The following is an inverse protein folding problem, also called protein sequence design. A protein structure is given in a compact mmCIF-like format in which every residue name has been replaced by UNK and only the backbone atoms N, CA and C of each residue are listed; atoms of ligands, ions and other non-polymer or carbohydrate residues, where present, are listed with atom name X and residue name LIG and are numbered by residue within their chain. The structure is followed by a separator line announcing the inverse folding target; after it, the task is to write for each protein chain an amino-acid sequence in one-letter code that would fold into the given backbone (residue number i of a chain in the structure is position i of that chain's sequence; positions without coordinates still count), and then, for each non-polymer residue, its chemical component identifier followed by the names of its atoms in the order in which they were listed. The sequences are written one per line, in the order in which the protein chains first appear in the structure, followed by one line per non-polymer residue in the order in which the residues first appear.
data_IF_640072551289
#
_entry.id   IF_640072551289
#
_cell.length_a   1.000
_cell.length_b   1.000
_cell.length_c   1.000
_cell.angle_alpha   90.00
_cell.angle_beta   90.00
_cell.angle_gamma   90.00
#
_symmetry.space_group_name_H-M   'P 1'
#
loop_
_entity.id
_entity.type
_entity.pdbx_description
1 polymer ?
#
# COMPACT_ATOMS: atom_id res chain seq x y z
N UNK A 1 -2.36 17.06 17.38
CA UNK A 1 -1.10 17.98 17.03
C UNK A 1 -0.05 16.49 16.85
N UNK A 2 0.16 16.37 15.57
CA UNK A 2 2.13 16.56 15.33
C UNK A 2 1.69 16.44 13.63
N UNK A 3 2.06 17.92 13.35
CA UNK A 3 3.54 18.21 12.52
C UNK A 3 4.65 17.65 12.74
N UNK A 4 4.97 16.75 11.76
CA UNK A 4 6.10 16.42 10.73
C UNK A 4 6.05 16.27 9.76
N UNK A 5 5.51 16.70 8.71
CA UNK A 5 5.82 15.99 7.30
C UNK A 5 7.20 15.50 7.07
N UNK A 6 7.50 13.98 7.20
CA UNK A 6 8.43 13.73 6.46
C UNK A 6 8.35 14.51 4.64
N UNK A 7 9.35 15.24 4.15
CA UNK A 7 9.41 15.75 3.07
C UNK A 7 10.29 14.86 2.21
N UNK A 8 9.93 14.43 1.06
CA UNK A 8 10.14 12.82 0.26
C UNK A 8 11.09 13.80 -0.43
N UNK A 9 10.50 15.40 -1.05
CA UNK A 9 11.50 15.66 -1.95
C UNK A 9 12.92 15.28 -2.23
N UNK A 10 13.80 14.84 -0.94
CA UNK A 10 15.21 14.09 -1.34
C UNK A 10 15.14 12.95 -1.89
N UNK A 11 14.01 12.03 -1.47
CA UNK A 11 13.80 10.70 -2.57
C UNK A 11 13.59 11.00 -3.59
N UNK A 12 12.57 11.90 -4.47
CA UNK A 12 12.14 11.92 -5.41
C UNK A 12 13.50 12.99 -6.32
N UNK A 13 13.95 13.62 -5.92
CA UNK A 13 14.84 13.92 -6.22
C UNK A 13 16.12 12.76 -6.35
N UNK A 14 16.59 12.40 -5.64
CA UNK A 14 17.73 11.09 -5.78
C UNK A 14 16.96 10.28 -7.32
N UNK A 15 15.39 9.62 -7.13
CA UNK A 15 15.14 9.26 -8.07
C UNK A 15 15.01 9.56 -9.28
N UNK A 16 15.00 11.12 -9.60
CA UNK A 16 15.01 11.65 -10.77
C UNK A 16 16.37 11.78 -11.09
N UNK A 17 17.43 11.98 -10.55
CA UNK A 17 18.61 11.78 -10.81
C UNK A 17 19.50 10.35 -11.26
N UNK A 18 18.87 9.57 -10.58
CA UNK A 18 18.85 8.11 -11.22
C UNK A 18 18.39 7.86 -12.49
N UNK A 19 17.29 8.37 -12.61
CA UNK A 19 16.23 8.14 -14.11
C UNK A 19 17.14 8.96 -15.39
N UNK A 20 17.49 10.15 -15.25
CA UNK A 20 18.41 11.18 -15.83
C UNK A 20 19.53 10.74 -16.56
N UNK A 21 20.35 10.07 -15.17
CA UNK A 21 21.63 9.18 -15.31
C UNK A 21 21.64 7.83 -16.49
N UNK A 22 20.65 7.11 -16.02
CA UNK A 22 19.99 5.94 -17.34
C UNK A 22 19.85 6.38 -18.75
N UNK A 23 19.35 7.95 -18.99
CA UNK A 23 18.95 7.68 -19.92
C UNK A 23 20.19 8.23 -20.60
N UNK A 24 21.13 8.72 -20.19
CA UNK A 24 22.62 9.61 -20.39
C UNK A 24 23.28 8.77 -21.02
N UNK A 25 23.53 6.95 -20.92
CA UNK A 25 24.30 5.94 -20.30
C UNK A 25 23.90 5.60 -22.52
N UNK A 26 25.01 5.51 -23.29
CA UNK A 26 25.37 4.71 -24.61
C UNK A 26 25.77 3.61 -24.58
N UNK A 27 24.99 3.00 -24.82
CA UNK A 27 24.82 0.90 -25.30
C UNK A 27 26.78 0.57 -25.32
N UNK A 28 27.26 1.36 -25.55
CA UNK A 28 28.34 0.87 -26.85
C UNK A 28 29.68 0.72 -25.24
N UNK A 29 29.62 1.21 -24.14
CA UNK A 29 30.38 0.94 -23.49
C UNK A 29 30.34 0.34 -21.83
N UNK A 30 30.24 -1.65 -22.36
CA UNK A 30 29.86 -2.61 -21.50
C UNK A 30 30.53 -2.49 -19.76
N UNK A 31 31.74 -1.96 -19.65
CA UNK A 31 31.80 -2.27 -18.25
C UNK A 31 32.22 -1.21 -17.26
N UNK A 32 32.26 -0.41 -17.60
CA UNK A 32 32.33 0.89 -16.44
C UNK A 32 30.71 1.37 -16.33
N UNK A 33 29.97 1.05 -17.05
CA UNK A 33 28.05 1.21 -16.97
C UNK A 33 27.29 0.30 -15.55
N UNK A 34 28.52 -1.08 -15.86
CA UNK A 34 27.27 -2.37 -14.84
C UNK A 34 28.15 -1.93 -13.02
N UNK A 35 29.44 -1.30 -13.22
CA UNK A 35 29.73 -1.13 -12.15
C UNK A 35 29.19 0.32 -11.33
N UNK A 36 28.83 1.23 -12.03
CA UNK A 36 28.48 2.63 -12.06
C UNK A 36 26.83 2.20 -11.42
N UNK A 37 26.56 1.52 -12.44
CA UNK A 37 24.82 1.23 -11.71
C UNK A 37 24.51 0.25 -11.01
N UNK A 38 25.68 -0.77 -10.72
CA UNK A 38 25.72 -1.23 -9.46
C UNK A 38 26.32 -0.15 -8.08
N UNK A 39 26.59 0.17 -8.10
CA UNK A 39 27.05 1.51 -7.06
C UNK A 39 25.46 2.52 -6.76
N UNK A 40 25.03 2.86 -8.06
CA UNK A 40 23.82 4.06 -7.66
C UNK A 40 22.53 3.01 -6.66
N UNK A 41 22.74 1.29 -7.61
CA UNK A 41 21.67 0.93 -7.01
C UNK A 41 21.92 0.35 -5.50
N UNK A 42 22.71 0.41 -5.23
CA UNK A 42 23.74 0.73 -3.58
C UNK A 42 23.27 1.62 -2.89
N UNK A 43 23.49 2.76 -3.53
CA UNK A 43 23.19 3.62 -2.91
C UNK A 43 21.63 3.95 -3.07
N UNK A 44 20.88 3.55 -3.43
CA UNK A 44 19.27 4.02 -3.70
C UNK A 44 18.28 3.08 -2.51
N UNK A 45 19.27 1.38 -2.56
CA UNK A 45 19.07 0.45 -1.73
C UNK A 45 19.46 1.18 -0.19
N UNK A 46 20.21 1.35 0.22
CA UNK A 46 20.97 2.12 1.32
C UNK A 46 19.58 3.59 1.50
N UNK A 47 19.26 4.16 0.83
CA UNK A 47 18.56 5.29 0.73
C UNK A 47 17.15 5.53 1.47
N UNK A 48 16.48 3.87 0.83
CA UNK A 48 15.18 3.48 0.84
C UNK A 48 15.53 2.78 2.45
N UNK A 49 16.66 1.83 2.86
CA UNK A 49 16.73 1.17 4.09
C UNK A 49 16.79 2.50 5.04
N UNK A 50 17.35 3.43 4.81
CA UNK A 50 17.59 4.16 5.44
C UNK A 50 16.13 5.14 5.60
N UNK A 51 15.32 5.58 4.45
CA UNK A 51 14.06 6.25 4.86
C UNK A 51 13.58 5.88 5.89
N UNK A 52 13.13 3.56 5.56
CA UNK A 52 12.74 3.03 6.11
C UNK A 52 12.92 2.63 7.59
N UNK A 53 13.93 2.96 7.94
CA UNK A 53 14.76 2.91 9.36
C UNK A 53 14.19 4.33 10.29
N UNK A 54 14.47 5.34 9.15
CA UNK A 54 13.92 7.00 9.79
C UNK A 54 12.25 6.55 10.24
N UNK A 55 11.82 6.40 9.09
CA UNK A 55 9.93 5.97 9.16
C UNK A 55 10.26 4.92 10.82
N UNK A 56 10.36 3.76 10.63
CA UNK A 56 10.31 3.32 11.93
C UNK A 56 10.60 3.93 13.04
N UNK A 57 11.70 4.56 13.35
CA UNK A 57 12.00 5.40 14.53
C UNK A 57 10.95 6.32 14.59
N UNK A 58 10.75 7.32 13.90
CA UNK A 58 9.82 8.05 13.80
C UNK A 58 7.81 7.68 14.15
N UNK A 59 7.64 6.10 13.44
CA UNK A 59 6.50 5.39 14.18
C UNK A 59 6.98 5.45 15.83
N UNK A 60 8.02 4.69 15.97
CA UNK A 60 8.06 3.77 17.35
C UNK A 60 7.93 5.15 18.39
N UNK A 61 8.49 6.57 18.22
CA UNK A 61 7.88 7.62 18.81
C UNK A 61 6.52 8.11 18.93
N UNK A 62 5.97 7.97 17.73
CA UNK A 62 4.59 8.27 17.71
C UNK A 62 3.37 7.18 18.71
N UNK A 63 3.76 6.11 18.33
CA UNK A 63 3.47 4.60 19.38
C UNK A 63 3.25 5.07 20.63
N UNK A 64 4.83 5.41 20.98
CA UNK A 64 5.40 5.99 22.39
C UNK A 64 4.48 7.40 23.22
N UNK A 65 4.26 7.90 22.30
CA UNK A 65 3.04 8.77 22.70
C UNK A 65 2.20 8.92 22.96
N UNK A 66 1.19 7.51 21.69
CA UNK A 66 -0.15 7.57 22.04
C UNK A 66 -0.47 6.45 22.69
N UNK A 67 0.59 5.59 23.25
CA UNK A 67 0.87 5.01 24.54
C UNK A 67 0.71 6.15 26.04
N UNK A 68 1.12 6.80 25.69
CA UNK A 68 0.74 8.01 27.01
C UNK A 68 -0.30 8.84 27.19
N UNK A 69 -1.24 8.67 26.01
CA UNK A 69 -2.23 9.99 25.76
C UNK A 69 -3.64 8.61 26.02
N UNK A 70 -3.38 7.96 27.00
CA UNK A 70 -5.24 7.64 27.30
C UNK A 70 -5.85 8.68 28.56
N UNK A 71 -6.13 9.37 27.51
CA UNK A 71 -7.37 10.35 28.21
C UNK A 71 -7.60 11.83 27.40
N UNK A 72 -9.03 11.49 26.65
CA UNK A 72 -9.60 12.78 26.10
C UNK A 72 -10.81 12.03 25.49
N UNK A 73 -11.78 12.99 25.65
CA UNK A 73 -13.46 12.82 25.56
C UNK A 73 -13.77 12.40 24.02
N UNK A 74 -15.14 12.16 24.13
CA UNK A 74 -16.08 12.04 22.90
C UNK A 74 -16.34 13.56 22.14
N UNK A 75 -16.45 13.80 20.97
CA UNK A 75 -16.94 14.49 20.05
C UNK A 75 -18.16 14.41 19.36
N UNK A 76 -19.41 15.35 19.80
CA UNK A 76 -20.46 15.08 19.17
C UNK A 76 -20.47 15.43 17.40
N UNK A 77 -21.18 15.05 16.68
CA UNK A 77 -22.06 15.62 15.63
C UNK A 77 -21.32 16.57 14.81
N UNK A 78 -21.27 16.84 13.23
CA UNK A 78 -22.22 15.89 12.35
C UNK A 78 -21.67 16.89 10.90
N UNK A 79 -21.17 15.51 9.56
CA UNK A 79 -20.57 16.06 8.22
C UNK A 79 -21.34 14.73 7.81
N UNK A 80 -22.53 15.53 6.70
CA UNK A 80 -23.00 14.62 5.64
C UNK A 80 -22.04 14.23 5.15
N UNK A 81 -21.90 12.73 4.53
CA UNK A 81 -21.41 12.21 3.75
C UNK A 81 -22.20 11.30 3.19
N UNK A 82 -22.47 11.33 1.39
CA UNK A 82 -23.24 10.84 0.73
C UNK A 82 -23.36 9.36 1.00
N UNK A 83 -24.38 8.95 1.41
CA UNK A 83 -24.95 7.45 1.81
C UNK A 83 -24.34 6.26 0.35
N UNK A 84 -23.58 6.03 0.52
CA UNK A 84 -23.59 4.55 0.03
C UNK A 84 -23.79 3.38 1.07
N UNK A 85 -25.56 3.02 0.74
CA UNK A 85 -25.80 2.03 1.68
C UNK A 85 -25.41 0.46 1.75
N UNK A 86 -24.59 0.55 2.89
CA UNK A 86 -23.98 -0.86 3.76
C UNK A 86 -24.92 -1.67 3.26
N UNK A 87 -24.43 -2.89 3.00
CA UNK A 87 -25.24 -3.88 2.77
C UNK A 87 -24.88 -5.05 3.97
N UNK A 88 -26.50 -5.68 4.33
CA UNK A 88 -26.64 -5.94 5.35
C UNK A 88 -26.05 -7.57 5.39
N UNK A 89 -25.58 -7.73 4.07
CA UNK A 89 -25.12 -8.98 3.93
C UNK A 89 -23.31 -9.47 4.76
N UNK A 90 -22.83 -8.15 5.09
CA UNK A 90 -21.56 -8.34 5.43
C UNK A 90 -21.79 -7.94 7.23
N UNK A 91 -20.49 -8.84 7.54
CA UNK A 91 -20.48 -8.06 8.92
C UNK A 91 -19.93 -6.95 9.21
N UNK A 92 -20.58 -6.51 10.29
CA UNK A 92 -19.92 -4.96 10.57
C UNK A 92 -18.82 -5.25 11.41
N UNK A 93 -17.62 -4.73 10.79
CA UNK A 93 -15.97 -4.79 11.68
C UNK A 93 -15.61 -3.26 12.30
N UNK A 94 -14.89 -2.86 13.24
CA UNK A 94 -14.50 -2.22 14.14
C UNK A 94 -13.80 -1.36 13.18
N UNK A 95 -13.26 -1.64 12.22
CA UNK A 95 -13.01 -0.39 11.12
C UNK A 95 -13.85 0.26 10.78
N UNK A 96 -15.06 0.11 10.01
CA UNK A 96 -16.24 0.52 9.21
C UNK A 96 -16.33 1.57 10.06
N UNK A 97 -16.44 1.78 11.48
CA UNK A 97 -16.68 3.16 12.03
C UNK A 97 -15.68 4.32 11.97
N UNK A 98 -14.49 3.97 11.85
CA UNK A 98 -13.18 4.57 11.66
C UNK A 98 -13.10 5.18 9.57
N UNK A 99 -14.37 4.60 8.95
CA UNK A 99 -14.30 4.53 7.18
C UNK A 99 -13.84 6.33 7.27
N UNK A 100 -14.47 7.27 7.58
CA UNK A 100 -14.80 8.51 7.43
C UNK A 100 -13.45 9.20 7.80
N UNK A 101 -12.53 9.13 8.65
CA UNK A 101 -11.43 9.18 9.26
C UNK A 101 -10.14 8.73 8.51
N UNK A 102 -10.61 7.44 8.17
CA UNK A 102 -9.27 6.66 7.26
C UNK A 102 -9.18 7.23 5.82
N UNK A 103 -10.41 7.48 5.22
CA UNK A 103 -10.58 8.11 4.05
C UNK A 103 -9.98 9.54 3.89
N UNK A 104 -10.08 10.72 4.67
CA UNK A 104 -9.72 11.74 4.83
C UNK A 104 -8.02 11.87 5.29
N UNK A 105 -7.84 11.08 5.84
CA UNK A 105 -6.59 10.62 6.06
C UNK A 105 -5.66 10.53 4.56
N UNK A 106 -6.34 9.36 4.34
CA UNK A 106 -5.43 8.67 3.07
C UNK A 106 -5.62 10.03 1.48
N UNK A 107 -6.39 10.77 1.93
CA UNK A 107 -6.44 11.74 0.47
C UNK A 107 -5.60 12.92 1.01
N UNK A 108 -5.36 13.59 2.28
CA UNK A 108 -4.48 14.65 3.18
C UNK A 108 -3.02 14.10 2.72
N UNK A 109 -2.89 12.48 2.92
CA UNK A 109 -1.42 12.39 3.55
C UNK A 109 -0.68 11.29 2.58
N UNK A 110 0.60 11.41 1.93
CA UNK A 110 1.06 10.78 1.32
C UNK A 110 1.18 9.13 1.86
N UNK A 111 1.60 9.03 3.25
CA UNK A 111 1.90 8.28 3.89
C UNK A 111 0.81 8.68 5.01
N UNK A 112 0.06 7.00 5.51
CA UNK A 112 -1.00 7.21 6.73
C UNK A 112 -0.82 5.74 7.48
N UNK A 113 -0.85 5.78 8.72
CA UNK A 113 -0.14 4.85 9.68
C UNK A 113 -1.89 4.11 9.81
N UNK A 114 -2.30 3.06 9.82
CA UNK A 114 -3.74 2.72 10.36
C UNK A 114 -3.19 1.52 11.69
N UNK A 115 -3.46 2.07 12.80
CA UNK A 115 -3.33 0.62 13.91
C UNK A 115 -4.61 0.24 14.22
N UNK A 116 -4.60 -0.85 14.92
CA UNK A 116 -6.10 -1.52 15.27
C UNK A 116 -5.36 -3.31 15.51
N UNK A 117 -6.66 -3.44 15.96
CA UNK A 117 -6.45 -4.84 16.83
C UNK A 117 -6.19 -5.84 15.68
N UNK A 118 -5.46 -7.38 15.81
CA UNK A 118 -6.28 -8.53 15.05
C UNK A 118 -7.63 -8.34 14.53
N UNK A 119 -8.19 -8.60 13.93
CA UNK A 119 -9.42 -8.90 13.47
C UNK A 119 -10.28 -7.93 12.86
N UNK A 120 -9.56 -6.71 13.15
CA UNK A 120 -10.50 -5.00 13.12
C UNK A 120 -11.08 -4.82 11.91
N UNK A 121 -10.36 -5.75 10.61
CA UNK A 121 -10.51 -5.32 9.43
C UNK A 121 -9.81 -4.62 8.72
N UNK A 122 -8.69 -4.18 9.27
CA UNK A 122 -7.49 -3.66 8.06
C UNK A 122 -7.12 -4.26 6.96
N UNK A 123 -6.79 -5.55 7.05
CA UNK A 123 -5.98 -5.73 5.52
C UNK A 123 -7.59 -6.08 4.29
N UNK A 124 -8.57 -5.99 5.10
CA UNK A 124 -9.71 -6.54 3.89
C UNK A 124 -10.56 -5.10 3.74
N UNK A 125 -10.86 -4.31 4.59
CA UNK A 125 -11.63 -3.22 4.61
C UNK A 125 -10.81 -1.81 3.95
N UNK A 126 -9.72 -1.49 4.12
CA UNK A 126 -9.36 -0.69 3.65
C UNK A 126 -9.01 -0.49 2.21
N UNK A 127 -8.60 -1.87 1.66
CA UNK A 127 -8.52 -1.69 0.24
C UNK A 127 -9.66 -1.23 -0.71
N UNK A 128 -10.86 -2.30 -0.01
CA UNK A 128 -12.37 -2.08 -0.40
C UNK A 128 -12.72 -0.19 -0.28
N UNK A 129 -12.14 0.92 0.79
CA UNK A 129 -12.79 2.01 1.08
C UNK A 129 -12.24 3.02 -0.31
N UNK A 130 -10.97 2.60 -0.20
CA UNK A 130 -9.99 3.02 -1.44
C UNK A 130 -10.52 2.86 -3.07
N UNK A 131 -10.96 1.94 -3.12
CA UNK A 131 -11.80 1.76 -4.68
C UNK A 131 -13.17 2.32 -4.66
N UNK A 132 -14.07 2.43 -3.62
CA UNK A 132 -15.05 2.54 -3.61
C UNK A 132 -15.13 4.47 -3.57
N UNK A 133 -14.00 5.30 -3.05
CA UNK A 133 -14.04 6.56 -3.27
C UNK A 133 -13.28 7.35 -5.08
N UNK A 134 -12.60 6.03 -5.28
CA UNK A 134 -11.74 6.20 -6.43
C UNK A 134 -11.71 4.97 -7.51
N UNK A 135 -12.76 5.23 -8.28
CA UNK A 135 -13.09 4.15 -9.82
C UNK A 135 -11.59 4.00 -10.42
N UNK A 136 -10.31 4.66 -10.58
CA UNK A 136 -8.89 5.04 -11.56
C UNK A 136 -8.10 4.09 -10.23
N UNK A 137 -8.63 4.06 -8.35
CA UNK A 137 -7.58 2.91 -7.67
C UNK A 137 -7.13 2.20 -8.35
N UNK A 138 -5.65 1.71 -8.03
CA UNK A 138 -5.19 0.46 -8.48
C UNK A 138 -4.51 0.18 -6.94
N UNK A 139 -4.13 -0.90 -6.53
CA UNK A 139 -3.89 -1.33 -5.23
C UNK A 139 -3.35 -2.22 -4.65
N UNK A 140 -2.15 -2.03 -4.26
CA UNK A 140 -1.15 -3.58 -4.42
C UNK A 140 -1.18 -3.60 -2.39
N UNK A 141 -1.58 -4.94 -2.19
CA UNK A 141 -2.01 -4.76 -0.74
C UNK A 141 -0.43 -6.02 -0.18
N UNK A 142 0.76 -6.36 0.57
CA UNK A 142 1.38 -7.53 0.75
C UNK A 142 0.69 -7.89 2.08
N UNK A 143 1.47 -9.11 2.01
CA UNK A 143 1.29 -10.07 3.22
C UNK A 143 2.11 -10.34 3.85
N UNK A 144 2.74 -10.89 4.93
CA UNK A 144 3.90 -11.67 4.66
C UNK A 144 3.93 -13.51 4.73
N UNK A 145 2.80 -13.88 4.86
CA UNK A 145 2.53 -14.99 4.51
C UNK A 145 1.39 -15.55 3.22
N UNK A 146 1.80 -16.63 2.34
CA UNK A 146 1.24 -17.11 1.49
C UNK A 146 -0.31 -17.12 1.72
N UNK A 147 -0.80 -18.23 2.64
CA UNK A 147 -2.15 -18.29 2.89
C UNK A 147 -2.92 -17.15 3.16
N UNK A 148 -2.31 -16.30 3.72
CA UNK A 148 -3.14 -14.76 4.27
C UNK A 148 -3.56 -14.43 3.22
N UNK A 149 -2.33 -14.01 2.08
CA UNK A 149 -2.40 -13.15 0.42
C UNK A 149 -3.52 -13.76 -0.14
N UNK A 150 -3.68 -15.23 -0.02
CA UNK A 150 -4.49 -15.91 -0.63
C UNK A 150 -6.03 -15.69 -0.10
N UNK A 151 -6.10 -16.25 0.86
CA UNK A 151 -7.16 -15.54 1.88
C UNK A 151 -8.36 -14.92 1.80
N UNK A 152 -7.15 -14.06 1.78
CA UNK A 152 -7.58 -12.49 1.95
C UNK A 152 -8.47 -11.88 0.26
N UNK A 153 -7.38 -12.44 -0.70
CA UNK A 153 -7.97 -12.19 -1.73
C UNK A 153 -9.27 -13.29 -2.00
N UNK A 154 -9.42 -13.87 -1.77
CA UNK A 154 -10.80 -14.77 -1.93
C UNK A 154 -12.03 -14.48 -1.36
N UNK A 155 -11.71 -13.54 -0.05
CA UNK A 155 -12.57 -13.17 1.44
C UNK A 155 -13.12 -11.86 0.56
N UNK A 156 -12.33 -11.14 0.10
CA UNK A 156 -12.33 -9.75 -0.52
C UNK A 156 -13.08 -9.51 -1.42
N UNK A 157 -12.74 -10.72 -2.49
CA UNK A 157 -13.57 -11.19 -4.03
C UNK A 157 -14.82 -11.36 -3.46
N UNK A 158 -15.29 -11.81 -2.56
CA UNK A 158 -16.70 -12.77 -2.41
C UNK A 158 -17.10 -11.44 -1.91
N UNK A 159 -16.92 -10.76 -0.96
CA UNK A 159 -17.13 -9.18 -0.54
C UNK A 159 -17.58 -8.25 -1.64
N UNK A 160 -16.95 -8.28 -2.33
CA UNK A 160 -17.35 -6.87 -3.45
C UNK A 160 -18.34 -7.84 -4.20
N UNK A 161 -18.22 -9.36 -4.30
CA UNK A 161 -19.33 -10.07 -5.66
C UNK A 161 -20.59 -9.78 -4.75
N UNK A 162 -20.68 -10.20 -3.14
CA UNK A 162 -21.55 -10.03 -2.44
C UNK A 162 -22.99 -8.29 -2.38
N UNK A 163 -21.66 -7.22 -2.62
CA UNK A 163 -22.00 -6.23 -3.32
C UNK A 163 -22.58 -5.29 -4.30
N UNK A 164 -22.84 -6.65 -5.37
CA UNK A 164 -23.27 -6.36 -6.90
C UNK A 164 -22.10 -5.96 -7.35
N UNK A 165 -20.53 -6.01 -6.81
CA UNK A 165 -19.52 -5.78 -8.49
C UNK A 165 -19.07 -7.01 -8.67
N UNK A 166 -17.93 -6.52 -9.99
CA UNK A 166 -17.46 -7.99 -10.30
C UNK A 166 -16.36 -8.21 -9.95
N UNK A 167 -16.29 -8.80 -8.38
CA UNK A 167 -15.17 -9.17 -7.85
C UNK A 167 -14.28 -10.13 -8.41
N UNK A 168 -14.39 -10.68 -9.44
CA UNK A 168 -13.60 -11.81 -10.13
C UNK A 168 -12.55 -11.33 -11.03
N UNK A 169 -13.09 -9.71 -11.35
CA UNK A 169 -12.23 -8.99 -12.04
C UNK A 169 -11.64 -8.25 -11.12
N UNK A 170 -11.70 -7.79 -10.64
CA UNK A 170 -11.51 -6.62 -9.11
C UNK A 170 -10.15 -6.76 -8.40
N UNK A 171 -10.22 -7.98 -8.09
CA UNK A 171 -9.78 -9.10 -6.98
C UNK A 171 -8.45 -10.01 -7.70
N UNK A 172 -7.10 -9.68 -7.28
CA UNK A 172 -6.39 -10.72 -7.46
C UNK A 172 -4.87 -11.20 -6.63
N UNK A 173 -4.53 -12.29 -6.81
CA UNK A 173 -3.23 -12.45 -5.89
C UNK A 173 -1.98 -12.95 -6.77
N UNK A 174 -0.91 -12.63 -6.40
CA UNK A 174 0.38 -13.00 -6.90
C UNK A 174 1.51 -13.46 -5.33
N UNK A 175 1.85 -14.70 -5.37
CA UNK A 175 3.04 -15.41 -4.81
C UNK A 175 3.89 -15.65 -5.01
N UNK A 176 4.99 -15.58 -4.28
CA UNK A 176 6.33 -15.48 -4.76
C UNK A 176 6.69 -17.33 -4.66
N UNK A 177 7.68 -17.77 -5.44
CA UNK A 177 8.51 -18.97 -5.34
C UNK A 177 7.65 -20.02 -6.60
N UNK A 178 7.41 -19.88 -7.74
CA UNK A 178 6.65 -21.08 -8.82
C UNK A 178 5.34 -20.69 -8.84
N UNK A 179 4.93 -19.54 -9.33
CA UNK A 179 3.71 -18.63 -10.26
C UNK A 179 2.62 -19.41 -9.62
N UNK A 180 2.15 -18.96 -8.32
CA UNK A 180 0.37 -19.07 -8.75
C UNK A 180 -0.06 -17.74 -8.22
N UNK A 181 -0.86 -18.05 -10.03
CA UNK A 181 -1.32 -16.17 -9.89
C UNK A 181 -2.81 -16.96 -10.64
N UNK A 182 -3.95 -16.29 -9.66
CA UNK A 182 -4.91 -15.87 -9.77
C UNK A 182 -5.60 -14.58 -10.40
N UNK A 183 -5.81 -14.76 -11.39
CA UNK A 183 -6.58 -13.49 -11.75
C UNK A 183 -8.02 -13.81 -12.30
N UNK A 184 -8.84 -13.69 -12.03
CA UNK A 184 -10.32 -14.50 -12.97
C UNK A 184 -10.72 -14.28 -13.97
N UNK A 185 -10.46 -12.55 -14.26
CA UNK A 185 -10.71 -11.84 -15.77
C UNK A 185 -9.51 -11.97 -16.74
N UNK A 186 -10.00 -11.14 -17.71
CA UNK A 186 -9.42 -10.45 -19.02
C UNK A 186 -8.54 -9.58 -18.56
N UNK A 187 -8.97 -8.59 -17.66
CA UNK A 187 -8.86 -7.34 -17.43
C UNK A 187 -7.41 -7.60 -16.24
N UNK A 188 -6.58 -6.87 -16.25
CA UNK A 188 -5.69 -6.39 -14.85
C UNK A 188 -6.57 -6.17 -13.36
N UNK A 189 -6.45 -6.94 -12.31
CA UNK A 189 -7.06 -6.63 -11.01
C UNK A 189 -6.69 -4.88 -10.59
N UNK A 190 -7.66 -4.34 -9.66
CA UNK A 190 -7.53 -2.81 -9.42
C UNK A 190 -6.99 -3.76 -7.84
N UNK A 191 -7.31 -4.79 -6.79
CA UNK A 191 -6.82 -4.74 -5.51
C UNK A 191 -6.32 -6.34 -6.05
N UNK A 192 -4.79 -6.27 -5.80
CA UNK A 192 -3.90 -6.98 -6.25
C UNK A 192 -3.30 -7.43 -4.63
N UNK A 193 -3.27 -8.79 -4.05
CA UNK A 193 -2.87 -9.49 -2.69
C UNK A 193 -1.56 -9.89 -3.08
N UNK A 194 -0.40 -9.60 -2.40
CA UNK A 194 1.13 -10.08 -2.72
C UNK A 194 2.02 -10.84 -1.64
N UNK A 195 2.53 -11.29 -1.38
CA UNK A 195 3.61 -11.82 -1.16
C UNK A 195 4.76 -10.84 -1.17
N UNK A 196 5.23 -10.56 0.29
CA UNK A 196 6.05 -9.77 0.62
C UNK A 196 7.53 -9.66 -0.06
N UNK A 197 7.99 -11.19 -0.29
CA UNK A 197 8.90 -11.17 -1.03
C UNK A 197 8.58 -11.56 -2.68
N UNK A 198 7.63 -11.23 -3.09
CA UNK A 198 6.94 -11.49 -4.59
C UNK A 198 6.87 -9.68 -5.09
N UNK A 199 6.82 -8.40 -4.17
CA UNK A 199 6.33 -6.72 -3.97
C UNK A 199 7.81 -7.09 -4.19
N UNK A 200 8.89 -7.57 -3.37
CA UNK A 200 10.46 -6.97 -3.46
C UNK A 200 11.29 -7.76 -4.36
N UNK A 201 11.13 -8.88 -4.70
CA UNK A 201 11.36 -9.20 -6.19
C UNK A 201 11.26 -8.26 -7.31
N UNK A 202 9.84 -7.90 -7.49
CA UNK A 202 9.37 -7.10 -8.45
C UNK A 202 9.76 -5.67 -8.04
N UNK A 203 10.52 -5.12 -7.26
CA UNK A 203 11.20 -3.74 -7.14
C UNK A 203 12.57 -3.81 -7.94
N UNK A 204 12.84 -4.74 -7.34
CA UNK A 204 14.32 -4.96 -7.55
C UNK A 204 14.78 -5.42 -9.45
N UNK A 205 13.59 -6.15 -10.01
CA UNK A 205 13.86 -6.14 -11.17
C UNK A 205 13.23 -4.94 -12.04
N UNK A 206 12.09 -4.11 -11.67
CA UNK A 206 11.58 -3.21 -11.98
C UNK A 206 10.91 -1.40 -11.23
N UNK A 207 12.21 -1.20 -10.70
CA UNK A 207 11.72 -0.19 -9.69
C UNK A 207 10.46 0.84 -10.17
N UNK A 208 10.81 1.00 -11.35
CA UNK A 208 9.59 2.10 -11.73
C UNK A 208 7.82 1.63 -11.64
N UNK A 209 7.88 0.42 -12.51
CA UNK A 209 6.42 -0.20 -12.37
C UNK A 209 6.13 -0.20 -11.32
N UNK A 210 6.60 0.21 -9.88
CA UNK A 210 6.05 0.29 -8.49
C UNK A 210 4.72 1.71 -8.74
N UNK A 211 5.29 2.77 -9.31
CA UNK A 211 5.04 4.15 -9.51
C UNK A 211 4.13 4.27 -10.63
N UNK A 212 4.60 3.25 -11.38
CA UNK A 212 3.50 3.45 -12.65
C UNK A 212 2.25 2.74 -12.84
N UNK A 213 2.22 1.46 -12.10
CA UNK A 213 1.26 0.50 -12.09
C UNK A 213 0.05 0.88 -10.99
N UNK A 214 0.57 1.05 -9.83
CA UNK A 214 0.03 1.44 -8.56
C UNK A 214 -0.07 2.60 -8.00
N UNK A 215 -1.29 3.16 -7.62
CA UNK A 215 -1.85 4.40 -6.80
C UNK A 215 -1.75 4.59 -5.83
N UNK A 216 -1.79 3.03 -4.92
CA UNK A 216 -2.04 3.09 -3.51
C UNK A 216 -1.05 1.90 -3.35
N UNK A 217 -0.05 1.62 -2.34
CA UNK A 217 0.25 0.47 -1.88
C UNK A 217 0.19 0.34 -0.32
N UNK A 218 -0.24 -0.92 0.27
CA UNK A 218 -0.45 -1.02 1.57
C UNK A 218 0.46 -2.03 1.92
N UNK A 219 1.26 -1.86 2.82
CA UNK A 219 1.96 -2.44 3.76
C UNK A 219 1.42 -3.46 4.93
N UNK A 220 0.65 -4.15 4.60
CA UNK A 220 0.12 -5.27 6.28
C UNK A 220 1.57 -6.13 6.75
N UNK A 221 1.23 -6.43 8.04
CA UNK A 221 2.18 -6.65 9.08
C UNK A 221 3.56 -6.31 8.62
N UNK A 222 3.50 -4.73 9.48
CA UNK A 222 4.82 -4.25 9.98
C UNK A 222 5.08 -4.34 11.50
#
# INVERSE_FOLDING_TARGET
LLEKVLDPSGFVSTLANIRDSIKACDPSQNTQVVAGIGQRLGTLVTEIARFLTESRQTLQRVINRLSQEESMPSPTEEASVASCSWNPALDHLPIDDHRPTIMDRIRKQTVTLIHGDTGCGKSSRVPQFIIEADPNAKIVVTQPRRLAAITLAHRVRDELTACGKDGASLVGYRIGGGERSESSGATEPRILFVTTGYLLQSLVQDPIRLYTKWTHVILDEA
#
